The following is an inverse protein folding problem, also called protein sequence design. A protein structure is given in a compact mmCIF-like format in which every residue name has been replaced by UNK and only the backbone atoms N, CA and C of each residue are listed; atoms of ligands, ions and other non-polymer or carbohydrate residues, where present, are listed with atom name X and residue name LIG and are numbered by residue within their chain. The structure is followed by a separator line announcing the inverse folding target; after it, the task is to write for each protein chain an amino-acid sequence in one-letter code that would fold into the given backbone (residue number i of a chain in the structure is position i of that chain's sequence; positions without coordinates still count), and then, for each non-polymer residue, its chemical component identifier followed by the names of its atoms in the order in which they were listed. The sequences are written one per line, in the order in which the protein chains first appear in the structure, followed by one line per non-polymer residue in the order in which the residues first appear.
data_IF_439612194233
#
_entry.id   IF_439612194233
#
_cell.length_a   1.000
_cell.length_b   1.000
_cell.length_c   1.000
_cell.angle_alpha   90.00
_cell.angle_beta   90.00
_cell.angle_gamma   90.00
#
_symmetry.space_group_name_H-M   'P 1'
#
loop_
_entity.id
_entity.type
_entity.pdbx_description
1 polymer ?
#
# COMPACT_ATOMS: atom_id res chain seq x y z
N UNK A 1 -2.28 9.22 -37.58
CA UNK A 1 -3.26 8.23 -37.04
C UNK A 1 -2.28 6.93 -37.37
N UNK A 2 -3.14 6.31 -36.64
CA UNK A 2 -2.40 4.66 -36.85
C UNK A 2 -4.08 3.58 -36.27
N UNK A 3 -3.63 2.56 -37.06
CA UNK A 3 -4.92 1.32 -36.78
C UNK A 3 -4.47 0.41 -35.88
N UNK A 4 -5.01 0.26 -34.97
CA UNK A 4 -4.68 -0.79 -33.64
C UNK A 4 -4.40 -2.27 -34.07
N UNK A 5 -3.72 -3.30 -34.53
CA UNK A 5 -4.02 -4.40 -35.18
C UNK A 5 -5.03 -5.44 -33.85
N UNK A 6 -5.10 -4.89 -33.30
CA UNK A 6 -6.30 -5.78 -32.26
C UNK A 6 -7.37 -5.67 -32.60
N UNK A 7 -7.76 -4.33 -31.92
CA UNK A 7 -9.10 -3.61 -31.90
C UNK A 7 -9.66 -3.18 -33.66
N UNK A 8 -8.60 -3.15 -34.70
CA UNK A 8 -8.96 -2.68 -35.99
C UNK A 8 -9.48 -0.91 -35.82
N UNK A 9 -9.37 -0.39 -34.51
CA UNK A 9 -10.07 1.35 -34.74
C UNK A 9 -8.84 2.05 -35.28
N UNK A 10 -8.70 2.98 -35.81
CA UNK A 10 -8.07 4.24 -36.30
C UNK A 10 -7.53 5.37 -35.26
N UNK A 11 -6.97 5.27 -34.62
CA UNK A 11 -6.51 5.83 -33.29
C UNK A 11 -4.99 7.06 -33.71
N UNK A 12 -5.18 8.14 -32.51
CA UNK A 12 -3.60 9.62 -33.04
C UNK A 12 -2.84 8.55 -31.99
N UNK A 13 -1.65 9.02 -32.57
CA UNK A 13 -0.26 8.88 -32.25
C UNK A 13 0.14 8.45 -31.12
N UNK A 14 -0.45 9.37 -30.56
CA UNK A 14 -0.31 9.12 -28.56
C UNK A 14 -0.69 7.96 -27.98
N UNK A 15 -2.51 7.23 -28.55
CA UNK A 15 -3.08 6.02 -28.03
C UNK A 15 -1.77 4.70 -28.53
N UNK A 16 -0.66 5.29 -28.47
CA UNK A 16 0.30 3.70 -28.93
C UNK A 16 1.37 4.24 -28.25
N UNK A 17 1.80 3.44 -27.50
CA UNK A 17 3.42 2.88 -26.74
C UNK A 17 4.58 3.39 -27.73
N UNK A 18 5.30 4.10 -27.70
CA UNK A 18 6.78 3.90 -27.99
C UNK A 18 7.29 2.74 -28.32
N UNK A 19 7.58 2.29 -29.24
CA UNK A 19 8.44 1.02 -29.21
C UNK A 19 9.45 1.07 -30.58
N UNK A 20 10.62 1.27 -30.02
CA UNK A 20 11.95 1.68 -31.32
C UNK A 20 11.95 0.61 -32.21
N UNK A 21 12.01 -0.88 -31.67
CA UNK A 21 11.77 -2.03 -32.63
C UNK A 21 10.84 -2.02 -33.66
N UNK A 22 9.63 -1.32 -33.55
CA UNK A 22 8.74 -0.61 -34.86
C UNK A 22 9.10 -0.02 -36.14
N UNK A 23 8.80 -0.07 -36.82
CA UNK A 23 8.77 0.87 -38.39
C UNK A 23 8.99 1.92 -38.12
N UNK A 24 7.67 2.53 -37.57
CA UNK A 24 7.44 3.71 -36.94
C UNK A 24 7.53 4.30 -35.41
N UNK A 25 8.16 3.34 -34.53
CA UNK A 25 8.73 4.04 -33.80
C UNK A 25 7.47 3.56 -32.75
N UNK A 26 6.09 3.01 -32.88
CA UNK A 26 5.03 2.86 -32.14
C UNK A 26 4.65 1.32 -32.42
N UNK A 27 4.13 0.61 -31.08
CA UNK A 27 3.40 -0.30 -31.12
C UNK A 27 2.32 -0.63 -31.81
N UNK A 28 2.34 -1.76 -32.62
CA UNK A 28 1.43 -1.60 -33.60
C UNK A 28 0.14 -1.99 -32.63
N UNK A 29 -0.25 -2.05 -31.58
CA UNK A 29 -1.49 -2.09 -30.90
C UNK A 29 -1.58 -0.59 -30.01
N UNK A 30 -2.71 -0.28 -29.51
CA UNK A 30 -3.14 0.94 -28.89
C UNK A 30 -2.85 0.49 -26.93
N UNK A 31 -3.02 1.36 -26.84
CA UNK A 31 -2.83 0.96 -24.93
C UNK A 31 -3.73 0.40 -24.84
N UNK A 32 -5.07 0.77 -24.89
CA UNK A 32 -6.03 -0.67 -24.60
C UNK A 32 -5.84 -2.02 -24.72
N UNK A 33 -5.36 -2.27 -25.99
CA UNK A 33 -5.41 -3.48 -26.08
C UNK A 33 -4.33 -4.14 -25.94
N UNK A 34 -3.10 -3.04 -25.62
CA UNK A 34 -2.06 -3.42 -24.98
C UNK A 34 -1.98 -3.93 -23.32
N UNK A 35 -3.05 -3.21 -22.87
CA UNK A 35 -3.73 -3.30 -21.76
C UNK A 35 -4.19 -4.90 -21.07
N UNK A 36 -5.09 -4.75 -21.84
CA UNK A 36 -5.96 -6.23 -21.99
C UNK A 36 -5.07 -7.16 -22.17
N UNK A 37 -4.25 -6.58 -23.15
CA UNK A 37 -3.22 -8.36 -23.62
C UNK A 37 -1.75 -8.57 -22.61
N UNK A 38 -1.44 -7.50 -22.45
CA UNK A 38 -0.09 -8.01 -20.96
C UNK A 38 -0.63 -7.70 -19.65
N UNK A 39 -1.74 -6.87 -19.70
CA UNK A 39 -1.92 -6.37 -18.30
C UNK A 39 -3.00 -7.15 -17.96
N UNK A 40 -3.74 -7.90 -18.99
CA UNK A 40 -4.67 -9.08 -18.23
C UNK A 40 -6.41 -8.41 -17.74
N UNK A 41 -6.50 -7.25 -18.34
CA UNK A 41 -7.37 -6.31 -17.49
C UNK A 41 -8.52 -6.63 -17.40
N UNK A 42 -8.98 -8.04 -17.95
CA UNK A 42 -10.26 -8.57 -17.82
C UNK A 42 -11.20 -8.64 -16.41
N UNK A 43 -12.17 -8.62 -15.88
CA UNK A 43 -12.48 -8.69 -14.94
C UNK A 43 -12.50 -9.97 -14.18
N UNK A 44 -12.14 -11.61 -14.90
CA UNK A 44 -11.52 -12.80 -13.96
C UNK A 44 -9.83 -12.57 -14.15
N UNK A 45 -9.64 -11.70 -14.71
CA UNK A 45 -7.85 -11.78 -14.68
C UNK A 45 -7.93 -10.58 -13.19
N UNK A 46 -8.42 -9.67 -13.18
CA UNK A 46 -8.44 -8.47 -12.28
C UNK A 46 -8.52 -9.27 -11.06
N UNK A 47 -9.73 -10.04 -10.90
CA UNK A 47 -9.97 -11.49 -9.84
C UNK A 47 -8.99 -12.22 -9.17
N UNK A 48 -8.48 -12.66 -10.53
CA UNK A 48 -6.85 -12.97 -10.04
C UNK A 48 -6.01 -12.70 -9.20
N UNK A 49 -5.67 -11.88 -9.85
CA UNK A 49 -4.26 -10.45 -9.60
C UNK A 49 -4.62 -10.01 -8.01
N UNK A 50 -5.82 -9.69 -7.45
CA UNK A 50 -6.71 -9.31 -6.39
C UNK A 50 -6.52 -10.53 -5.42
N UNK A 51 -7.09 -12.16 -5.91
CA UNK A 51 -6.68 -12.68 -4.71
C UNK A 51 -5.48 -13.22 -4.34
N UNK A 52 -4.72 -13.22 -5.30
CA UNK A 52 -3.11 -13.85 -5.38
C UNK A 52 -2.48 -12.32 -4.23
N UNK A 53 -2.68 -10.91 -4.42
CA UNK A 53 -2.37 -9.97 -4.05
C UNK A 53 -3.18 -10.52 -2.51
N UNK A 54 -4.69 -10.53 -2.26
CA UNK A 54 -4.58 -10.90 -0.98
C UNK A 54 -4.22 -11.66 -0.36
N UNK A 55 -3.59 -13.18 -0.45
CA UNK A 55 -3.14 -14.37 0.05
C UNK A 55 -1.59 -14.43 0.14
N UNK A 56 -0.61 -13.37 -0.58
CA UNK A 56 0.16 -12.54 -0.27
C UNK A 56 0.52 -11.78 0.75
N UNK A 57 -0.56 -10.98 0.99
CA UNK A 57 -0.46 -10.07 1.82
C UNK A 57 -1.43 -10.54 3.13
N UNK A 58 -1.93 -11.68 2.98
CA UNK A 58 -2.56 -12.30 4.25
C UNK A 58 -1.16 -13.05 5.39
N UNK A 59 0.08 -13.74 4.27
CA UNK A 59 0.91 -14.31 4.78
C UNK A 59 1.61 -13.34 5.54
N UNK A 60 2.08 -12.16 4.76
CA UNK A 60 2.65 -11.41 5.44
C UNK A 60 2.51 -10.64 6.55
N UNK A 61 0.82 -10.48 7.14
CA UNK A 61 0.37 -10.34 8.31
C UNK A 61 -0.13 -11.14 9.25
N UNK A 62 0.13 -12.83 9.24
CA UNK A 62 -0.30 -13.65 9.80
C UNK A 62 -1.70 -13.70 9.82
N UNK A 63 -2.15 -13.32 9.27
CA UNK A 63 -4.02 -14.00 8.67
C UNK A 63 -3.92 -14.52 7.83
N UNK A 64 -4.94 -15.21 7.95
CA UNK A 64 -5.18 -16.85 7.40
C UNK A 64 -5.58 -15.88 5.91
N UNK A 65 -5.34 -17.17 5.18
CA UNK A 65 -5.70 -16.90 3.46
C UNK A 65 -6.85 -16.55 3.12
N UNK A 66 -7.40 -16.19 2.21
CA UNK A 66 -8.36 -16.14 1.51
C UNK A 66 -9.32 -17.66 1.14
N UNK A 67 -10.35 -18.20 1.77
CA UNK A 67 -10.81 -18.97 1.38
C UNK A 67 -11.27 -19.54 0.18
N UNK A 68 -11.97 -18.55 -0.39
CA UNK A 68 -12.96 -18.44 -1.60
C UNK A 68 -11.70 -18.69 -3.02
N UNK A 69 -12.37 -18.82 -4.36
CA UNK A 69 -11.94 -19.16 -5.56
C UNK A 69 -11.59 -17.59 -6.10
N UNK A 70 -11.22 -17.68 -6.97
CA UNK A 70 -11.20 -16.59 -8.52
C UNK A 70 -12.67 -16.15 -8.66
N UNK A 71 -13.56 -17.79 -9.21
CA UNK A 71 -14.14 -17.23 -9.53
C UNK A 71 -15.43 -17.34 -8.66
N UNK A 72 -15.53 -17.09 -7.45
CA UNK A 72 -16.51 -16.38 -6.29
C UNK A 72 -15.75 -14.91 -5.85
N UNK A 73 -15.06 -14.92 -6.48
CA UNK A 73 -13.99 -13.53 -6.17
C UNK A 73 -14.67 -12.74 -7.46
N UNK A 74 -14.65 -13.62 -8.66
CA UNK A 74 -15.36 -12.44 -9.84
C UNK A 74 -16.79 -12.29 -9.31
N UNK A 75 -16.84 -13.12 -9.44
CA UNK A 75 -18.85 -13.21 -8.47
C UNK A 75 -19.17 -12.15 -7.94
N UNK A 76 -18.14 -12.10 -6.97
CA UNK A 76 -18.45 -11.11 -6.06
C UNK A 76 -18.19 -9.62 -6.52
N UNK A 77 -17.54 -9.57 -7.04
CA UNK A 77 -17.05 -8.52 -7.62
C UNK A 77 -17.75 -7.66 -8.79
N UNK A 78 -18.41 -8.98 -9.38
CA UNK A 78 -19.79 -8.64 -10.56
C UNK A 78 -20.82 -7.88 -9.72
N UNK A 79 -21.26 -8.92 -8.57
CA UNK A 79 -22.49 -8.30 -7.60
C UNK A 79 -22.25 -7.01 -6.99
N UNK A 80 -21.13 -6.30 -7.17
CA UNK A 80 -21.06 -5.21 -6.10
C UNK A 80 -21.28 -4.28 -7.10
N UNK A 81 -22.53 -2.91 -6.57
CA UNK A 81 -23.26 -2.24 -7.18
C UNK A 81 -22.00 -0.94 -7.89
N UNK A 82 -21.07 -0.84 -7.31
CA UNK A 82 -19.86 0.06 -7.56
C UNK A 82 -18.58 -0.23 -8.42
N UNK A 83 -19.23 -1.94 -9.06
CA UNK A 83 -18.26 -2.42 -9.63
C UNK A 83 -18.34 -1.95 -11.24
N UNK A 84 -19.72 -1.61 -11.96
CA UNK A 84 -19.54 -1.18 -13.51
C UNK A 84 -18.70 0.24 -13.39
N UNK A 85 -18.82 1.13 -12.37
CA UNK A 85 -18.53 2.24 -12.05
C UNK A 85 -16.87 2.48 -12.51
N UNK A 86 -16.82 1.85 -11.54
CA UNK A 86 -14.70 1.40 -11.55
C UNK A 86 -14.25 1.19 -12.26
N UNK A 87 -15.17 -0.19 -12.95
CA UNK A 87 -14.25 -0.59 -14.63
C UNK A 87 -14.38 -0.14 -15.30
N UNK A 88 -15.92 1.04 -15.57
CA UNK A 88 -15.66 2.10 -16.96
C UNK A 88 -14.79 3.10 -16.92
N UNK A 89 -14.65 3.48 -15.10
CA UNK A 89 -13.83 4.55 -15.27
C UNK A 89 -11.92 4.19 -15.68
N UNK A 90 -12.24 2.75 -14.96
CA UNK A 90 -10.72 2.02 -15.15
C UNK A 90 -10.12 1.93 -16.76
N UNK A 91 -11.33 1.37 -17.34
CA UNK A 91 -11.20 1.05 -18.97
C UNK A 91 -10.76 2.69 -19.80
N UNK A 92 -11.16 3.98 -19.30
CA UNK A 92 -11.34 4.97 -19.84
C UNK A 92 -10.11 5.69 -19.44
N UNK A 93 -9.84 5.56 -17.88
CA UNK A 93 -8.40 5.62 -17.55
C UNK A 93 -7.38 5.30 -18.85
N UNK A 94 -7.65 4.42 -19.79
CA UNK A 94 -6.52 3.41 -20.17
C UNK A 94 -5.88 2.74 -19.67
N UNK A 95 -7.10 2.11 -18.45
CA UNK A 95 -6.51 0.99 -17.35
C UNK A 95 -5.09 1.60 -16.31
N UNK A 96 -5.11 3.11 -16.36
CA UNK A 96 -4.13 3.38 -15.50
C UNK A 96 -4.29 3.06 -13.55
N UNK A 97 -3.12 2.47 -13.23
CA UNK A 97 -3.06 1.76 -11.74
C UNK A 97 -4.04 2.39 -10.94
N UNK A 98 -4.11 3.75 -10.39
CA UNK A 98 -4.84 4.90 -9.79
C UNK A 98 -6.03 4.48 -9.65
N UNK A 99 -6.60 4.07 -11.29
CA UNK A 99 -8.25 3.59 -11.06
C UNK A 99 -8.50 2.68 -11.40
N UNK A 100 -7.67 1.40 -10.93
CA UNK A 100 -8.28 0.20 -10.82
C UNK A 100 -9.04 0.01 -9.44
N UNK A 101 -9.87 -0.96 -10.09
CA UNK A 101 -10.80 -1.52 -9.10
C UNK A 101 -9.75 -2.60 -7.96
N UNK A 102 -10.03 -2.48 -6.44
CA UNK A 102 -9.24 -2.76 -5.40
C UNK A 102 -10.17 -3.33 -4.61
N UNK A 103 -9.61 -4.14 -3.40
CA UNK A 103 -10.14 -4.49 -2.49
C UNK A 103 -9.48 -4.24 -1.38
N UNK A 104 -10.29 -3.90 -0.68
CA UNK A 104 -9.48 -3.29 0.79
C UNK A 104 -10.60 -4.36 2.36
N UNK A 105 -9.76 -4.27 3.21
CA UNK A 105 -10.65 -4.85 4.72
C UNK A 105 -10.97 -3.62 4.93
N UNK A 106 -12.56 -3.81 5.35
CA UNK A 106 -13.22 -3.14 6.40
C UNK A 106 -12.77 -2.91 7.73
N UNK A 107 -12.35 -4.45 8.47
CA UNK A 107 -11.31 -4.74 9.43
C UNK A 107 -10.18 -5.45 9.24
N UNK A 108 -9.60 -4.04 9.77
CA UNK A 108 -7.71 -4.06 9.91
C UNK A 108 -7.46 -5.27 10.18
N UNK A 109 -7.96 -5.55 11.22
CA UNK A 109 -7.26 -6.71 12.59
C UNK A 109 -7.79 -8.14 11.44
N UNK A 110 -8.93 -8.71 10.66
CA UNK A 110 -9.45 -9.73 10.40
C UNK A 110 -8.60 -10.11 8.71
N UNK A 111 -9.10 -11.17 8.87
CA UNK A 111 -8.63 -11.74 7.29
C UNK A 111 -9.55 -11.28 6.44
N UNK A 112 -8.86 -11.81 4.64
CA UNK A 112 -10.13 -11.49 3.63
C UNK A 112 -11.43 -12.33 3.70
N UNK A 113 -12.34 -12.21 3.87
CA UNK A 113 -13.71 -12.46 3.82
C UNK A 113 -14.97 -11.70 3.16
N UNK A 114 -15.72 -12.66 2.62
CA UNK A 114 -17.04 -11.46 1.79
C UNK A 114 -17.38 -10.69 2.52
N UNK A 115 -17.72 -10.40 3.57
CA UNK A 115 -18.19 -10.05 5.18
C UNK A 115 -16.94 -8.85 5.68
N UNK A 116 -15.94 -9.33 5.08
CA UNK A 116 -14.92 -8.16 5.57
C UNK A 116 -14.38 -7.45 4.75
N UNK A 117 -14.70 -7.28 3.11
CA UNK A 117 -14.25 -6.85 2.29
C UNK A 117 -14.94 -5.52 1.57
N UNK A 118 -14.74 -4.50 1.30
CA UNK A 118 -15.04 -3.18 0.44
C UNK A 118 -14.78 -3.12 -0.82
N UNK A 119 -15.00 -2.84 -1.58
CA UNK A 119 -14.41 -2.71 -3.26
C UNK A 119 -14.26 -0.90 -3.13
N UNK A 120 -13.29 -0.64 -3.82
CA UNK A 120 -12.73 0.55 -4.02
C UNK A 120 -11.78 0.68 -4.97
N UNK A 121 -11.41 1.93 -5.43
CA UNK A 121 -10.06 2.05 -6.29
C UNK A 121 -8.99 2.11 -5.62
N UNK A 122 -7.91 1.44 -6.33
CA UNK A 122 -6.71 1.33 -5.72
C UNK A 122 -5.98 2.66 -5.23
N UNK A 123 -6.29 4.32 -5.90
CA UNK A 123 -6.06 5.26 -5.02
C UNK A 123 -6.83 5.67 -4.11
N UNK A 124 -8.43 5.74 -3.92
CA UNK A 124 -8.47 4.96 -2.35
C UNK A 124 -8.35 4.68 -1.18
N UNK A 125 -7.87 3.27 -1.76
CA UNK A 125 -7.43 2.16 -0.62
C UNK A 125 -6.12 3.14 -0.45
N UNK A 126 -5.15 3.41 -1.12
CA UNK A 126 -3.67 3.96 -1.11
C UNK A 126 -4.68 5.16 -0.14
N UNK A 127 -5.14 5.91 -0.27
CA UNK A 127 -5.16 6.95 0.62
C UNK A 127 -5.72 7.29 1.75
N UNK A 128 -6.61 5.97 2.01
CA UNK A 128 -7.24 5.26 3.09
C UNK A 128 -6.10 4.62 4.24
N UNK A 129 -5.29 4.01 3.64
CA UNK A 129 -4.12 3.49 4.19
C UNK A 129 -3.07 5.06 4.76
N UNK A 130 -3.15 5.82 4.21
CA UNK A 130 -1.84 6.54 4.14
C UNK A 130 -2.70 7.53 5.72
N UNK A 131 -4.22 7.50 5.57
CA UNK A 131 -4.68 8.35 6.83
C UNK A 131 -4.69 7.40 7.94
N UNK A 132 -4.88 6.10 7.67
CA UNK A 132 -4.95 5.06 9.11
C UNK A 132 -3.46 5.40 9.26
N UNK A 133 -2.34 5.04 8.61
CA UNK A 133 -1.05 5.36 9.35
C UNK A 133 -1.04 7.21 10.35
N UNK A 134 -1.47 7.91 9.71
CA UNK A 134 -1.93 9.09 10.32
C UNK A 134 -2.56 9.35 11.50
N UNK A 135 -3.74 8.56 11.38
CA UNK A 135 -4.57 8.02 12.71
C UNK A 135 -4.25 7.58 13.60
N UNK A 136 -2.83 6.39 13.57
CA UNK A 136 -2.04 5.70 14.17
C UNK A 136 -2.95 4.88 15.01
N UNK A 137 -3.88 3.88 14.24
CA UNK A 137 -4.76 3.16 14.13
C UNK A 137 -3.45 1.53 14.11
N UNK A 138 -4.05 0.61 14.86
CA UNK A 138 -2.54 -0.38 15.34
C UNK A 138 -2.58 -1.27 13.77
N UNK A 139 -1.47 -0.99 13.09
CA UNK A 139 -0.71 -2.16 12.26
C UNK A 139 -0.16 -2.93 12.81
N UNK A 140 -0.10 -4.38 12.25
CA UNK A 140 0.37 -5.41 13.16
C UNK A 140 2.09 -5.54 13.06
N UNK A 141 2.53 -4.49 11.78
CA UNK A 141 4.12 -4.40 12.75
C UNK A 141 4.81 -3.27 13.24
N UNK A 142 3.46 -2.64 14.22
CA UNK A 142 4.04 -0.96 14.76
C UNK A 142 4.70 -1.98 15.87
N UNK A 143 5.81 -1.73 16.72
CA UNK A 143 6.26 -1.50 17.74
C UNK A 143 5.83 -0.52 18.50
N UNK A 144 5.36 -1.09 19.64
CA UNK A 144 5.29 0.11 20.98
C UNK A 144 6.05 0.60 21.42
N UNK A 145 5.96 1.83 21.99
CA UNK A 145 7.23 2.22 22.48
C UNK A 145 6.91 2.97 23.76
N UNK A 146 7.48 2.90 25.13
CA UNK A 146 7.21 3.74 26.10
C UNK A 146 8.31 4.93 26.15
N UNK A 147 7.56 5.69 26.72
CA UNK A 147 8.34 6.87 27.10
C UNK A 147 8.39 7.29 28.60
N UNK A 148 9.32 7.04 29.04
CA UNK A 148 9.53 7.33 30.52
C UNK A 148 10.45 8.24 31.22
N UNK A 149 10.28 8.88 32.24
CA UNK A 149 10.79 10.05 32.73
C UNK A 149 12.17 9.09 33.32
N UNK A 150 12.89 10.13 33.78
CA UNK A 150 13.71 9.60 34.41
C UNK A 150 14.31 9.16 35.29
N UNK A 151 13.41 9.16 36.48
CA UNK A 151 13.55 7.75 37.41
C UNK A 151 12.59 6.57 36.98
N UNK A 152 12.46 6.44 35.74
CA UNK A 152 11.89 5.23 35.53
C UNK A 152 10.62 4.84 35.38
N UNK A 153 9.24 6.13 35.74
CA UNK A 153 8.09 5.96 35.45
C UNK A 153 7.66 6.04 34.13
N UNK A 154 6.05 5.48 33.86
CA UNK A 154 5.85 5.47 32.59
C UNK A 154 5.49 6.95 32.29
N UNK A 155 5.70 7.92 31.72
CA UNK A 155 5.19 8.82 30.93
C UNK A 155 4.05 8.64 30.25
N UNK A 156 4.61 8.03 28.69
CA UNK A 156 3.22 8.01 28.10
C UNK A 156 3.89 6.63 27.53
N UNK A 157 3.10 5.78 26.91
CA UNK A 157 3.09 4.60 26.10
C UNK A 157 2.48 5.41 24.66
N UNK A 158 3.41 5.16 23.40
CA UNK A 158 2.79 4.74 22.44
C UNK A 158 2.49 3.38 21.68
N UNK A 159 1.35 3.23 20.28
CA UNK A 159 1.53 2.45 19.80
C UNK A 159 2.47 2.26 18.73
N UNK A 160 3.24 3.00 18.04
CA UNK A 160 4.35 3.26 17.25
C UNK A 160 5.29 4.31 17.66
N UNK A 161 6.90 3.73 16.80
CA UNK A 161 7.53 5.29 16.86
C UNK A 161 7.08 5.97 16.53
N UNK A 162 6.80 6.44 15.21
CA UNK A 162 6.27 7.16 14.36
C UNK A 162 4.87 8.58 15.24
N UNK A 163 4.01 7.92 16.00
CA UNK A 163 3.32 8.52 17.31
C UNK A 163 4.51 9.17 17.58
N UNK A 164 5.32 8.58 18.54
CA UNK A 164 5.80 9.10 19.50
C UNK A 164 6.57 10.27 18.94
N UNK A 165 7.52 10.24 17.48
CA UNK A 165 7.95 11.46 16.73
C UNK A 165 7.10 12.67 16.55
N UNK A 166 5.62 12.09 16.50
CA UNK A 166 4.91 13.25 16.21
C UNK A 166 4.68 14.12 17.33
N UNK A 167 4.51 13.56 18.52
CA UNK A 167 3.72 13.80 20.11
C UNK A 167 4.92 15.03 19.94
N UNK A 168 6.03 14.29 20.01
CA UNK A 168 7.36 15.23 20.28
C UNK A 168 7.59 16.55 18.91
N UNK A 169 6.95 16.68 17.91
CA UNK A 169 7.40 17.40 17.00
C UNK A 169 8.42 17.26 16.31
N UNK A 170 8.72 15.63 15.99
CA UNK A 170 10.24 15.11 15.48
C UNK A 170 10.24 14.74 14.00
N UNK A 171 11.02 15.42 13.20
CA UNK A 171 10.53 14.36 11.79
C UNK A 171 11.01 13.10 11.97
N UNK A 172 10.13 12.61 11.00
CA UNK A 172 10.02 11.11 11.26
C UNK A 172 11.17 10.52 10.86
N UNK A 173 12.27 11.28 9.49
CA UNK A 173 13.22 10.70 9.64
C UNK A 173 14.29 11.14 10.51
N UNK A 174 13.99 11.80 11.73
CA UNK A 174 14.87 11.82 12.86
C UNK A 174 14.43 10.50 14.17
N UNK A 175 14.11 9.53 13.70
CA UNK A 175 14.10 8.79 14.92
C UNK A 175 15.22 8.18 15.14
N UNK A 176 16.45 8.13 15.15
CA UNK A 176 17.33 7.53 15.33
C UNK A 176 17.58 7.99 17.33
N UNK A 177 17.29 9.14 17.76
CA UNK A 177 17.30 9.71 18.98
C UNK A 177 16.55 8.53 19.86
N UNK A 178 15.05 8.35 19.80
CA UNK A 178 14.06 7.19 20.39
C UNK A 178 14.62 5.70 20.33
N UNK A 179 15.69 5.48 19.36
CA UNK A 179 15.65 4.28 18.85
C UNK A 179 16.82 3.78 19.13
N UNK A 180 17.93 4.45 19.20
CA UNK A 180 19.59 4.25 20.16
C UNK A 180 19.24 4.36 21.86
N UNK A 181 17.86 5.41 21.83
CA UNK A 181 17.90 4.93 23.67
C UNK A 181 17.45 3.48 23.85
N UNK A 182 16.20 3.37 23.41
CA UNK A 182 15.47 2.31 23.64
C UNK A 182 16.56 0.92 23.37
N UNK A 183 17.02 1.04 21.88
CA UNK A 183 17.92 -0.44 21.99
C UNK A 183 18.94 -0.55 22.95
N UNK A 184 19.80 0.80 23.34
CA UNK A 184 20.95 1.21 24.33
C UNK A 184 22.12 0.85 23.17
N UNK A 185 21.95 1.52 21.82
CA UNK A 185 23.32 1.21 20.93
C UNK A 185 23.69 2.47 21.17
N UNK A 186 25.50 2.31 21.39
CA UNK A 186 25.91 3.95 20.98
C UNK A 186 26.09 4.66 19.74
N UNK A 187 26.29 5.63 20.04
CA UNK A 187 26.34 6.98 18.97
C UNK A 187 27.59 7.66 19.05
N UNK A 188 28.06 8.32 17.81
CA UNK A 188 29.34 9.11 17.95
C UNK A 188 28.81 10.41 18.54
N UNK A 189 30.01 11.30 19.20
CA UNK A 189 29.76 12.22 19.95
C UNK A 189 30.08 13.37 19.10
N UNK A 190 30.37 13.02 17.79
CA UNK A 190 30.69 14.17 16.71
C UNK A 190 32.15 14.38 16.39
N UNK A 191 32.69 13.91 18.06
CA UNK A 191 34.76 13.67 17.52
C UNK A 191 34.82 12.22 18.02
N UNK A 192 33.93 11.41 17.22
CA UNK A 192 34.41 9.91 16.72
C UNK A 192 34.03 9.00 18.46
N UNK A 193 34.20 9.52 19.16
CA UNK A 193 34.06 8.53 20.77
C UNK A 193 32.58 8.01 20.81
N UNK A 194 32.37 7.16 20.94
CA UNK A 194 31.04 6.46 20.94
C UNK A 194 30.52 6.29 22.14
N UNK A 195 28.91 6.95 22.77
CA UNK A 195 28.61 7.40 24.01
C UNK A 195 27.11 6.68 23.84
N UNK A 196 26.92 5.91 25.42
CA UNK A 196 25.49 5.14 25.17
C UNK A 196 24.65 6.12 25.43
N UNK A 197 23.91 6.93 24.69
CA UNK A 197 22.86 8.08 24.65
C UNK A 197 21.47 7.39 26.16
N UNK A 198 21.65 8.11 27.36
CA UNK A 198 20.71 7.26 28.18
C UNK A 198 19.20 8.27 27.77
N UNK A 199 19.17 9.01 27.61
CA UNK A 199 17.74 10.08 27.41
C UNK A 199 17.67 10.58 25.60
N UNK A 200 16.62 10.79 25.43
CA UNK A 200 15.93 11.63 24.29
C UNK A 200 15.26 12.61 24.42
N UNK A 201 15.61 13.87 23.98
CA UNK A 201 14.36 15.00 24.28
C UNK A 201 13.95 15.00 25.71
N UNK A 202 14.47 14.77 26.71
CA UNK A 202 14.72 15.11 28.56
C UNK A 202 13.95 13.17 28.57
N UNK A 203 13.69 12.28 28.15
CA UNK A 203 13.21 10.93 28.47
C UNK A 203 13.83 9.86 28.37
N UNK A 204 14.05 8.79 28.52
CA UNK A 204 14.25 7.67 28.68
C UNK A 204 13.36 6.70 27.76
N UNK A 205 13.75 6.14 26.89
CA UNK A 205 12.66 5.29 25.37
C UNK A 205 13.18 3.92 25.91
N UNK A 206 12.44 2.65 25.85
CA UNK A 206 12.37 1.29 25.39
C UNK A 206 11.04 0.67 24.71
N UNK A 207 11.17 -0.24 24.28
CA UNK A 207 10.11 -0.83 23.65
C UNK A 207 9.14 -1.71 24.54
N UNK A 208 7.92 -1.53 24.42
CA UNK A 208 6.73 -2.44 24.99
C UNK A 208 6.82 -4.06 24.44
#
# INVERSE_FOLDING_TARGET
MKTCCDCNIEKPSEAFVPKKSCKDGLEPRCRVCRSIKYNKSTPTQLAKKIRNTQVLNSATRGHEAPTYTVAELEAWLMAQPRFPCLYFEWEASEFKKAKAPSVDRIDNSKGYTFDNMRLMSWEENRAAAAQSKKDCELIVNHRAVNCLNKDGTLHKSYLSLSDALRDFGVNPKQSWGITSVANGVPVPDGKGQLYAPRTYKGYRWEWA
#
